data_IF_233381449340
#
_entry.id   IF_233381449340
#
_cell.length_a   1.000
_cell.length_b   1.000
_cell.length_c   1.000
_cell.angle_alpha   90.00
_cell.angle_beta   90.00
_cell.angle_gamma   90.00
#
_symmetry.space_group_name_H-M   'P 1'
#
loop_
_entity.id
_entity.type
_entity.pdbx_description
1 polymer ?
#
# COMPACT_ATOMS: atom_id res chain seq x y z
N UNK A 1 -85.52 3.05 18.40
CA UNK A 1 -85.79 4.62 17.57
C UNK A 1 -85.17 5.60 18.72
N UNK A 2 -85.31 6.64 18.83
CA UNK A 2 -85.34 8.06 19.88
C UNK A 2 -83.85 7.78 19.90
N UNK A 3 -83.54 6.96 21.44
CA UNK A 3 -82.61 6.55 21.80
C UNK A 3 -81.27 6.30 21.24
N UNK A 4 -81.85 5.48 20.16
CA UNK A 4 -80.25 5.22 19.26
C UNK A 4 -79.83 6.00 18.35
N UNK A 5 -80.69 6.89 17.82
CA UNK A 5 -80.35 7.85 16.74
C UNK A 5 -79.44 9.02 18.06
N UNK A 6 -80.05 9.31 19.12
CA UNK A 6 -78.85 10.06 20.19
C UNK A 6 -77.47 9.27 20.46
N UNK A 7 -77.63 8.32 20.49
CA UNK A 7 -76.16 7.30 21.17
C UNK A 7 -75.74 7.60 19.41
N UNK A 8 -76.10 7.34 18.19
CA UNK A 8 -74.95 7.72 17.12
C UNK A 8 -75.10 9.44 16.55
N UNK A 9 -75.74 10.27 17.16
CA UNK A 9 -75.10 11.75 17.01
C UNK A 9 -74.12 11.82 18.20
N UNK A 10 -74.34 11.44 19.61
CA UNK A 10 -72.86 11.25 20.24
C UNK A 10 -71.62 10.90 20.15
N UNK A 11 -71.91 9.48 19.22
CA UNK A 11 -70.80 9.06 18.78
C UNK A 11 -70.12 10.03 17.46
N UNK A 12 -70.96 10.10 16.76
CA UNK A 12 -70.57 11.13 15.54
C UNK A 12 -70.01 12.44 16.15
N UNK A 13 -70.11 13.06 17.05
CA UNK A 13 -70.36 14.22 17.58
C UNK A 13 -68.32 13.90 18.64
N UNK A 14 -68.58 12.83 18.63
CA UNK A 14 -66.95 12.29 19.43
C UNK A 14 -66.53 11.95 18.51
N UNK A 15 -66.07 11.52 17.66
CA UNK A 15 -65.29 11.09 16.66
C UNK A 15 -64.71 12.47 15.59
N UNK A 16 -65.91 13.07 15.66
CA UNK A 16 -65.28 14.71 15.05
C UNK A 16 -64.25 15.65 15.50
N UNK A 17 -65.00 15.47 16.95
CA UNK A 17 -63.84 16.00 18.11
C UNK A 17 -62.39 15.29 17.76
N UNK A 18 -62.31 14.12 18.09
CA UNK A 18 -61.34 12.93 18.19
C UNK A 18 -60.27 13.65 16.69
N UNK A 19 -61.08 13.53 15.54
CA UNK A 19 -60.01 13.54 14.57
C UNK A 19 -59.83 15.64 14.26
N UNK A 20 -60.88 16.68 14.55
CA UNK A 20 -60.69 17.66 14.96
C UNK A 20 -59.04 17.54 16.08
N UNK A 21 -59.07 16.94 16.80
CA UNK A 21 -57.67 16.84 18.14
C UNK A 21 -56.47 16.40 17.02
N UNK A 22 -56.69 15.69 16.16
CA UNK A 22 -55.70 14.83 15.14
C UNK A 22 -54.86 16.22 14.23
N UNK A 23 -55.80 16.40 13.71
CA UNK A 23 -55.65 17.32 12.43
C UNK A 23 -54.60 18.81 13.21
N UNK A 24 -55.29 19.23 14.35
CA UNK A 24 -54.53 20.04 14.99
C UNK A 24 -52.82 19.90 15.38
N UNK A 25 -52.77 18.37 15.78
CA UNK A 25 -51.72 17.94 15.84
C UNK A 25 -50.65 17.85 15.08
N UNK A 26 -51.20 17.31 13.80
CA UNK A 26 -50.50 17.51 12.70
C UNK A 26 -49.76 18.76 12.17
N UNK A 27 -50.72 19.45 12.68
CA UNK A 27 -50.80 21.29 11.48
C UNK A 27 -49.37 21.72 12.69
N UNK A 28 -48.85 21.11 13.89
CA UNK A 28 -47.78 21.44 14.71
C UNK A 28 -46.57 20.70 14.34
N UNK A 29 -46.12 20.20 13.58
CA UNK A 29 -45.40 19.06 13.51
C UNK A 29 -44.39 19.63 12.31
N UNK A 30 -44.82 20.46 11.22
CA UNK A 30 -44.71 20.98 9.97
C UNK A 30 -44.24 22.64 9.75
N UNK A 31 -43.81 23.42 11.14
CA UNK A 31 -43.31 24.47 10.77
C UNK A 31 -42.02 24.73 10.99
N UNK A 32 -40.99 23.67 10.69
CA UNK A 32 -39.38 23.59 10.42
C UNK A 32 -39.44 24.77 9.09
N UNK A 33 -40.46 25.59 8.58
CA UNK A 33 -39.76 26.29 7.55
C UNK A 33 -38.52 27.42 7.50
N UNK A 34 -37.96 26.99 8.08
CA UNK A 34 -36.37 27.83 8.25
C UNK A 34 -35.54 27.71 7.31
N UNK A 35 -35.20 27.21 5.72
CA UNK A 35 -34.07 26.96 5.42
C UNK A 35 -33.09 28.22 6.50
N UNK A 36 -32.58 26.78 6.89
CA UNK A 36 -31.11 27.30 7.30
C UNK A 36 -30.19 27.57 6.29
N UNK A 37 -29.96 28.54 5.73
CA UNK A 37 -28.55 29.16 4.95
C UNK A 37 -27.35 28.44 6.38
N UNK A 38 -26.82 27.78 4.84
CA UNK A 38 -25.79 26.66 5.60
C UNK A 38 -24.46 27.89 5.79
N UNK A 39 -24.33 28.77 6.98
CA UNK A 39 -22.91 29.43 7.69
C UNK A 39 -21.34 28.87 7.64
N UNK A 40 -21.37 28.92 5.97
CA UNK A 40 -20.28 28.52 5.62
C UNK A 40 -19.15 30.13 5.83
N UNK A 41 -18.28 29.92 7.15
CA UNK A 41 -17.76 30.59 7.81
C UNK A 41 -16.28 30.22 6.95
N UNK A 42 -15.46 31.81 7.31
CA UNK A 42 -14.22 31.38 6.06
C UNK A 42 -13.11 30.38 6.79
N UNK A 43 -12.79 28.75 6.52
CA UNK A 43 -11.81 28.60 6.99
C UNK A 43 -10.46 29.32 6.79
N UNK A 44 -9.84 28.60 8.39
CA UNK A 44 -8.57 29.26 8.43
C UNK A 44 -9.13 30.68 9.46
N UNK A 45 -9.60 31.54 8.97
CA UNK A 45 -9.67 32.83 9.44
C UNK A 45 -11.27 32.77 10.58
N UNK A 46 -12.41 32.08 10.11
CA UNK A 46 -13.23 32.38 11.18
C UNK A 46 -13.74 30.70 12.17
N UNK A 47 -14.87 31.05 12.53
CA UNK A 47 -15.57 29.15 13.42
C UNK A 47 -16.76 29.86 13.43
N UNK A 48 -17.92 29.15 12.88
CA UNK A 48 -19.27 28.76 13.41
C UNK A 48 -19.04 28.88 14.98
N UNK A 49 -20.26 29.73 15.77
CA UNK A 49 -21.11 29.88 16.45
C UNK A 49 -22.52 30.15 16.77
N UNK A 50 -23.53 29.46 16.94
CA UNK A 50 -24.80 29.74 17.04
C UNK A 50 -25.19 30.75 15.70
N UNK A 51 -25.42 29.91 14.39
CA UNK A 51 -25.32 30.52 13.22
C UNK A 51 -24.69 31.79 12.37
N UNK A 52 -23.79 32.10 13.33
CA UNK A 52 -22.82 33.07 12.69
C UNK A 52 -21.47 33.00 13.02
N UNK A 53 -20.07 33.41 12.10
CA UNK A 53 -18.72 33.15 11.93
C UNK A 53 -18.19 34.14 12.62
N UNK A 54 -17.44 34.24 13.52
CA UNK A 54 -16.73 34.50 14.70
C UNK A 54 -15.04 34.89 14.26
N UNK A 55 -14.33 35.78 14.03
CA UNK A 55 -12.60 36.02 14.07
C UNK A 55 -12.16 34.73 14.84
N UNK A 56 -11.15 33.76 14.58
CA UNK A 56 -10.67 32.92 14.81
C UNK A 56 -9.73 33.63 16.29
N UNK A 57 -9.45 32.95 17.44
CA UNK A 57 -8.48 33.31 18.48
C UNK A 57 -7.49 33.26 17.71
N UNK A 58 -5.71 33.82 18.38
CA UNK A 58 -4.75 33.40 18.26
C UNK A 58 -3.97 32.29 18.51
N UNK A 59 -3.05 31.80 17.57
CA UNK A 59 -2.24 30.71 18.13
C UNK A 59 -1.30 30.68 19.86
N UNK A 60 -1.41 30.39 20.70
CA UNK A 60 -0.84 30.18 22.07
C UNK A 60 -2.88 30.71 23.20
N UNK A 61 -3.73 30.74 21.94
CA UNK A 61 -4.87 31.41 23.07
C UNK A 61 -6.25 30.31 22.49
N UNK A 62 -6.97 30.31 23.01
CA UNK A 62 -8.39 29.67 23.21
C UNK A 62 -9.74 30.51 23.08
N UNK A 63 -10.85 30.31 22.72
CA UNK A 63 -11.92 30.84 22.88
C UNK A 63 -12.87 31.14 24.09
N UNK A 64 -12.16 31.78 25.49
CA UNK A 64 -13.00 31.39 26.14
C UNK A 64 -14.53 32.13 26.57
N UNK A 65 -14.85 32.88 25.20
CA UNK A 65 -16.26 33.62 24.90
C UNK A 65 -16.04 34.27 23.84
N UNK A 66 -17.51 33.22 22.98
CA UNK A 66 -17.38 33.64 21.51
C UNK A 66 -17.62 35.09 21.23
N UNK A 67 -17.64 35.40 19.71
CA UNK A 67 -18.13 36.65 19.49
C UNK A 67 -19.83 37.21 19.56
N UNK A 68 -20.38 38.08 19.36
CA UNK A 68 -21.91 38.48 19.69
C UNK A 68 -22.40 38.62 17.89
N UNK A 69 -21.02 39.50 17.49
CA UNK A 69 -21.96 39.69 15.68
C UNK A 69 -20.93 39.08 14.73
N UNK A 70 -21.83 39.08 13.55
CA UNK A 70 -20.76 38.48 12.67
C UNK A 70 -19.54 38.80 11.90
N UNK A 71 -18.46 38.53 12.35
CA UNK A 71 -16.71 38.56 11.69
C UNK A 71 -16.29 39.56 12.82
N UNK A 72 -16.47 39.53 14.21
CA UNK A 72 -16.08 40.40 15.30
C UNK A 72 -15.29 39.27 16.07
N UNK A 73 -14.09 39.34 16.76
CA UNK A 73 -13.18 38.38 17.48
C UNK A 73 -13.77 38.05 19.03
N UNK A 74 -14.15 37.12 19.38
CA UNK A 74 -14.34 36.68 20.77
C UNK A 74 -13.28 36.97 21.91
N UNK A 75 -13.33 36.47 23.32
CA UNK A 75 -12.60 36.69 24.07
C UNK A 75 -11.94 35.89 24.01
N UNK A 76 -10.17 35.80 23.67
CA UNK A 76 -9.81 34.91 23.80
C UNK A 76 -8.69 35.27 24.71
N UNK A 77 -7.98 33.88 25.62
CA UNK A 77 -7.09 33.57 26.85
C UNK A 77 -6.59 32.62 26.35
N UNK A 78 -5.18 32.37 26.79
CA UNK A 78 -3.60 32.18 26.60
C UNK A 78 -3.56 30.96 27.35
N UNK A 79 -3.54 29.65 26.60
CA UNK A 79 -2.97 28.46 26.82
C UNK A 79 -2.62 28.22 28.47
N UNK A 80 -3.12 27.06 29.08
CA UNK A 80 -2.09 27.02 30.42
C UNK A 80 -0.91 26.54 30.49
N UNK A 81 0.04 26.02 31.46
CA UNK A 81 0.91 24.95 31.38
C UNK A 81 0.73 23.47 30.93
N UNK A 82 1.41 23.17 30.14
CA UNK A 82 0.91 22.02 29.45
C UNK A 82 -0.25 21.46 28.61
N UNK A 83 -0.27 22.78 27.82
CA UNK A 83 -1.51 23.27 26.97
C UNK A 83 -0.86 23.77 25.69
N UNK A 84 -1.26 23.65 24.24
CA UNK A 84 -1.27 24.12 23.49
C UNK A 84 -2.15 24.45 22.51
N UNK A 85 -1.53 25.77 21.27
CA UNK A 85 -2.62 25.81 19.95
C UNK A 85 -1.49 26.40 18.94
N UNK A 86 -1.55 25.74 18.07
CA UNK A 86 -0.11 26.04 17.35
C UNK A 86 -0.66 27.39 16.26
N UNK A 87 -1.98 27.32 15.97
CA UNK A 87 -2.87 28.45 14.74
C UNK A 87 -3.79 28.82 15.09
N UNK A 88 -4.39 29.96 14.60
CA UNK A 88 -5.47 30.65 14.65
C UNK A 88 -6.73 29.53 15.02
N UNK A 89 -7.71 29.99 15.83
CA UNK A 89 -8.26 28.75 16.11
C UNK A 89 -9.91 29.45 17.06
N UNK A 90 -10.84 28.51 17.15
CA UNK A 90 -11.95 28.37 17.63
C UNK A 90 -11.92 27.49 18.62
N UNK A 91 -11.21 27.33 19.09
CA UNK A 91 -11.64 26.02 19.92
C UNK A 91 -11.55 26.57 21.59
N UNK A 92 -12.87 25.84 22.52
CA UNK A 92 -13.16 25.98 23.58
C UNK A 92 -12.06 26.20 25.05
N UNK A 93 -11.23 25.36 24.21
CA UNK A 93 -9.98 24.85 25.40
C UNK A 93 -8.80 24.85 24.65
N UNK A 94 -7.33 25.14 24.75
CA UNK A 94 -6.44 24.25 24.52
C UNK A 94 -5.95 22.79 24.09
N UNK A 95 -5.45 22.17 23.58
CA UNK A 95 -4.68 21.10 23.37
C UNK A 95 -3.90 20.59 24.76
N UNK A 96 -3.91 19.46 25.27
CA UNK A 96 -3.07 19.36 25.81
C UNK A 96 -1.53 18.50 25.07
N UNK A 97 -0.61 18.85 25.85
CA UNK A 97 0.81 18.42 25.05
C UNK A 97 1.09 16.93 24.93
N UNK A 98 1.56 16.47 23.84
CA UNK A 98 2.22 14.93 23.76
C UNK A 98 2.89 15.25 24.80
N UNK A 99 3.38 13.29 25.30
CA UNK A 99 3.81 13.25 26.37
C UNK A 99 4.68 12.14 25.63
N UNK A 100 6.09 12.18 25.76
CA UNK A 100 6.81 11.32 24.99
C UNK A 100 6.96 10.13 25.98
N UNK A 101 7.12 8.57 25.04
CA UNK A 101 7.27 7.46 25.92
C UNK A 101 8.36 6.83 26.08
N UNK A 102 8.32 5.70 26.49
CA UNK A 102 10.06 5.63 28.18
C UNK A 102 10.38 5.14 26.92
N UNK A 103 10.44 4.74 25.30
CA UNK A 103 11.19 4.35 24.53
C UNK A 103 11.65 5.49 23.27
N UNK A 104 11.39 6.55 23.57
CA UNK A 104 11.22 8.15 23.00
C UNK A 104 11.81 9.06 23.79
N UNK A 105 12.67 9.94 23.58
CA UNK A 105 13.39 11.69 24.33
C UNK A 105 12.87 12.18 23.79
N UNK A 106 12.67 13.34 24.56
CA UNK A 106 12.22 14.93 23.93
C UNK A 106 13.07 15.37 22.97
N UNK A 107 12.93 15.67 21.80
CA UNK A 107 13.48 16.94 21.17
C UNK A 107 13.12 18.36 21.41
N UNK A 108 11.92 18.76 21.64
CA UNK A 108 11.62 20.25 21.59
C UNK A 108 10.47 20.22 22.62
N UNK A 109 10.32 20.81 23.68
CA UNK A 109 9.50 21.45 24.98
C UNK A 109 8.24 21.38 24.36
N UNK A 110 6.99 21.16 24.89
CA UNK A 110 5.90 22.08 24.78
C UNK A 110 5.94 23.50 24.96
N UNK A 111 5.40 24.20 24.24
CA UNK A 111 5.01 25.44 24.32
C UNK A 111 3.65 25.89 24.02
N UNK A 112 2.97 27.37 24.56
CA UNK A 112 2.05 27.72 24.27
C UNK A 112 1.37 27.49 22.28
N UNK A 113 2.43 27.86 21.90
CA UNK A 113 2.25 27.17 20.54
C UNK A 113 3.10 26.39 19.59
N UNK A 114 3.33 25.60 20.39
CA UNK A 114 3.75 24.28 19.88
C UNK A 114 3.76 23.13 20.95
N UNK A 115 3.51 21.61 20.43
CA UNK A 115 3.44 20.97 20.70
C UNK A 115 4.77 20.00 21.53
N UNK A 116 5.19 19.15 22.19
CA UNK A 116 5.96 18.50 22.38
C UNK A 116 6.42 17.71 21.25
N UNK A 117 7.52 17.66 20.93
CA UNK A 117 7.87 16.87 19.95
C UNK A 117 9.27 15.83 20.56
N UNK A 118 9.23 14.57 19.84
CA UNK A 118 9.36 13.22 20.48
C UNK A 118 10.45 12.49 19.42
N UNK A 119 11.15 12.13 19.79
CA UNK A 119 11.53 10.51 18.64
C UNK A 119 12.24 9.65 19.54
N UNK A 120 12.67 8.80 18.75
CA UNK A 120 12.70 7.51 19.10
C UNK A 120 14.33 6.97 19.42
N UNK A 121 14.19 6.67 20.74
CA UNK A 121 15.69 6.65 20.70
C UNK A 121 17.20 6.09 20.03
N UNK A 122 18.12 6.08 20.27
CA UNK A 122 18.45 5.51 19.55
C UNK A 122 18.85 3.61 19.34
N UNK A 123 19.13 3.61 18.08
CA UNK A 123 18.84 1.99 17.52
C UNK A 123 17.30 1.36 17.27
N UNK A 124 16.47 2.72 17.15
CA UNK A 124 15.12 2.79 17.00
C UNK A 124 14.33 3.65 16.22
N UNK A 125 13.62 3.47 15.49
CA UNK A 125 12.99 4.24 14.62
C UNK A 125 11.73 4.47 14.40
N UNK A 126 10.76 4.95 13.58
CA UNK A 126 9.44 5.40 13.25
C UNK A 126 9.04 5.56 12.14
N UNK A 127 8.05 5.26 11.34
CA UNK A 127 7.96 6.00 9.56
C UNK A 127 7.95 7.44 9.67
N UNK A 128 8.46 8.53 9.17
CA UNK A 128 7.76 9.77 9.10
C UNK A 128 6.12 9.64 8.93
N UNK A 129 5.56 9.11 8.07
CA UNK A 129 4.22 9.35 7.59
C UNK A 129 3.84 8.82 8.58
N UNK A 130 4.04 7.95 10.16
CA UNK A 130 3.20 7.67 11.17
C UNK A 130 3.48 8.46 12.50
N UNK A 131 2.23 8.98 12.90
CA UNK A 131 2.50 9.10 14.43
C UNK A 131 3.16 8.10 15.30
N UNK A 132 4.44 8.36 15.41
CA UNK A 132 5.58 7.64 16.18
C UNK A 132 5.31 7.09 17.62
N UNK A 133 3.84 6.68 17.32
CA UNK A 133 3.15 5.12 18.37
C UNK A 133 4.08 4.14 18.75
N UNK A 134 4.63 3.43 17.62
CA UNK A 134 5.69 2.25 18.17
C UNK A 134 7.01 2.50 17.69
N UNK A 135 8.10 2.96 18.43
CA UNK A 135 9.24 2.77 18.18
C UNK A 135 9.65 1.71 17.44
N UNK A 136 10.42 0.99 15.93
CA UNK A 136 10.87 -0.14 15.95
C UNK A 136 12.08 -0.04 15.77
N UNK A 137 12.91 -1.11 16.79
CA UNK A 137 13.96 -1.36 16.67
C UNK A 137 14.61 -1.40 15.33
N UNK A 138 15.52 -0.98 14.72
CA UNK A 138 16.67 -0.88 13.71
C UNK A 138 17.31 -2.53 13.61
N UNK A 139 16.97 -2.48 12.24
CA UNK A 139 17.83 -4.39 11.88
C UNK A 139 19.48 -4.01 11.45
N UNK A 140 20.09 -4.91 12.08
CA UNK A 140 21.43 -5.33 11.26
C UNK A 140 20.67 -6.00 10.11
N UNK A 141 22.07 -6.01 9.41
CA UNK A 141 22.36 -6.67 7.50
C UNK A 141 23.01 -7.78 8.27
N UNK A 142 22.88 -9.33 7.35
CA UNK A 142 23.13 -10.23 7.76
C UNK A 142 24.70 -10.57 7.37
N UNK A 143 25.22 -11.31 7.51
CA UNK A 143 26.96 -11.72 7.67
C UNK A 143 27.49 -11.44 5.35
N UNK A 144 26.29 -12.30 4.91
CA UNK A 144 26.42 -12.13 3.47
C UNK A 144 25.83 -10.39 2.86
N UNK A 145 25.05 -9.52 3.71
CA UNK A 145 25.40 -8.21 3.22
C UNK A 145 25.78 -7.28 3.91
N UNK A 146 25.34 -5.88 3.09
CA UNK A 146 26.25 -4.98 3.29
C UNK A 146 25.05 -3.75 3.63
N UNK A 147 25.28 -2.91 4.59
CA UNK A 147 24.41 -1.78 4.65
C UNK A 147 24.70 -0.47 4.00
N UNK A 148 23.65 -0.14 2.63
CA UNK A 148 23.54 0.90 2.04
C UNK A 148 23.77 2.11 2.54
N UNK A 149 22.51 1.60 3.53
CA UNK A 149 21.88 3.09 4.48
C UNK A 149 22.15 2.44 5.59
N UNK A 150 22.55 3.65 6.85
CA UNK A 150 22.27 3.54 8.24
C UNK A 150 20.74 3.78 8.63
N UNK A 151 20.44 2.68 9.50
CA UNK A 151 19.33 3.28 10.54
C UNK A 151 19.40 4.71 10.28
N UNK A 152 18.27 5.56 11.19
CA UNK A 152 18.29 7.00 11.63
C UNK A 152 16.63 7.16 12.61
N UNK A 153 16.10 7.75 12.96
CA UNK A 153 15.39 8.02 13.95
C UNK A 153 13.80 8.13 13.21
N UNK A 154 14.12 8.07 11.88
CA UNK A 154 13.08 8.05 10.41
C UNK A 154 12.73 6.95 9.73
N UNK A 155 13.78 5.97 9.52
CA UNK A 155 13.97 5.23 8.65
C UNK A 155 14.51 3.79 9.07
N UNK A 156 14.82 2.53 8.31
CA UNK A 156 15.21 1.19 8.85
C UNK A 156 16.85 1.34 8.43
N UNK A 157 17.92 0.61 8.46
CA UNK A 157 18.81 0.15 7.94
C UNK A 157 18.53 -0.02 6.68
N UNK A 158 19.12 -0.06 5.53
CA UNK A 158 18.94 -0.62 4.14
C UNK A 158 19.66 -1.44 3.85
N UNK A 159 19.88 -2.82 4.23
CA UNK A 159 20.44 -4.15 3.65
C UNK A 159 20.36 -3.88 1.70
N UNK A 160 21.98 -5.02 1.24
CA UNK A 160 21.90 -5.38 0.00
C UNK A 160 23.01 -6.54 0.35
N UNK A 161 22.52 -7.50 -0.60
CA UNK A 161 23.76 -8.68 -0.91
C UNK A 161 24.83 -8.29 -1.42
N UNK A 162 25.75 -9.05 -0.91
CA UNK A 162 27.27 -8.82 -1.41
C UNK A 162 27.27 -9.26 -2.78
N UNK A 163 27.52 -8.86 -3.57
CA UNK A 163 27.85 -9.61 -5.44
C UNK A 163 28.71 -10.51 -4.84
N UNK A 164 28.23 -12.03 -4.69
CA UNK A 164 29.20 -12.85 -5.20
C UNK A 164 29.99 -13.18 -6.83
N UNK A 165 30.74 -11.98 -6.42
CA UNK A 165 32.14 -12.48 -7.74
C UNK A 165 32.63 -14.05 -8.23
N UNK A 166 31.38 -14.22 -8.81
CA UNK A 166 31.61 -15.95 -8.78
C UNK A 166 33.09 -16.30 -9.46
N UNK A 167 33.43 -17.05 -8.56
CA UNK A 167 35.21 -16.91 -8.51
C UNK A 167 35.77 -17.61 -9.70
N UNK A 168 36.36 -16.57 -10.88
CA UNK A 168 36.69 -16.38 -12.21
C UNK A 168 37.74 -16.93 -12.21
N UNK A 169 38.11 -18.40 -12.15
CA UNK A 169 39.12 -19.65 -11.96
C UNK A 169 40.22 -19.87 -12.97
N UNK A 170 41.31 -18.50 -13.10
CA UNK A 170 41.24 -18.09 -14.54
C UNK A 170 42.48 -19.48 -14.28
N UNK A 171 42.91 -20.37 -13.36
CA UNK A 171 43.82 -21.64 -12.69
C UNK A 171 43.39 -22.61 -13.81
N UNK A 172 41.74 -23.04 -13.75
CA UNK A 172 41.42 -23.89 -14.81
C UNK A 172 41.18 -24.06 -16.14
N UNK A 173 41.43 -22.46 -16.57
CA UNK A 173 40.84 -22.12 -17.82
C UNK A 173 42.69 -22.77 -18.68
N UNK A 174 43.77 -22.58 -17.37
CA UNK A 174 45.21 -23.09 -18.16
C UNK A 174 45.47 -24.06 -18.24
N UNK A 175 44.87 -24.76 -16.90
CA UNK A 175 45.21 -26.20 -16.80
C UNK A 175 44.47 -26.95 -18.02
N UNK A 176 43.37 -26.78 -18.26
CA UNK A 176 42.88 -27.46 -19.68
C UNK A 176 43.16 -27.19 -21.03
N UNK A 177 44.11 -25.96 -20.91
CA UNK A 177 45.08 -25.65 -22.24
C UNK A 177 46.32 -26.20 -22.16
N UNK A 178 47.03 -26.31 -21.18
CA UNK A 178 48.37 -26.60 -21.67
C UNK A 178 48.17 -28.23 -21.22
N UNK A 179 47.25 -28.80 -20.54
CA UNK A 179 46.92 -30.82 -20.52
C UNK A 179 46.50 -31.13 -21.72
N UNK A 180 45.96 -30.45 -22.55
CA UNK A 180 45.06 -31.11 -24.15
C UNK A 180 45.60 -30.96 -24.70
N UNK A 181 45.50 -29.33 -25.24
CA UNK A 181 45.99 -28.76 -26.25
C UNK A 181 47.78 -29.31 -26.42
N UNK A 182 48.75 -29.33 -25.98
CA UNK A 182 49.99 -29.35 -26.33
C UNK A 182 50.41 -30.72 -26.40
N UNK A 183 50.05 -31.82 -25.98
CA UNK A 183 50.07 -33.44 -25.93
C UNK A 183 49.48 -33.80 -27.10
N UNK A 184 48.24 -33.14 -27.99
CA UNK A 184 47.39 -33.19 -28.98
C UNK A 184 48.73 -32.06 -30.19
N UNK A 185 49.15 -31.35 -29.95
CA UNK A 185 50.23 -30.69 -30.79
C UNK A 185 51.40 -31.41 -30.87
N UNK A 186 51.56 -32.02 -29.89
CA UNK A 186 53.12 -33.06 -29.85
C UNK A 186 52.56 -34.28 -30.88
N UNK A 187 51.80 -34.85 -30.55
CA UNK A 187 50.94 -35.78 -31.57
C UNK A 187 50.84 -35.53 -33.08
N UNK A 188 50.28 -34.60 -33.35
CA UNK A 188 49.97 -34.33 -34.74
C UNK A 188 51.28 -34.16 -35.47
N UNK A 189 52.52 -33.66 -34.86
CA UNK A 189 54.05 -33.48 -34.93
C UNK A 189 54.26 -34.65 -35.43
N UNK A 190 54.72 -35.42 -34.58
CA UNK A 190 54.99 -37.25 -34.54
C UNK A 190 54.64 -37.40 -35.85
N UNK A 191 53.10 -37.47 -35.96
CA UNK A 191 52.32 -38.50 -36.77
C UNK A 191 52.34 -37.56 -38.61
N UNK A 192 52.47 -36.32 -38.73
CA UNK A 192 53.12 -35.99 -39.87
C UNK A 192 54.70 -36.31 -39.91
N UNK A 193 55.90 -35.67 -39.05
CA UNK A 193 56.83 -36.41 -39.20
C UNK A 193 56.92 -38.08 -39.69
N UNK A 194 56.11 -38.91 -38.84
CA UNK A 194 55.95 -40.48 -39.44
C UNK A 194 56.01 -40.52 -40.80
N UNK A 195 54.44 -39.89 -41.09
CA UNK A 195 54.26 -39.83 -42.79
C UNK A 195 55.60 -39.58 -43.92
N UNK A 196 55.89 -38.41 -43.46
CA UNK A 196 57.46 -37.52 -44.16
C UNK A 196 58.18 -39.05 -43.89
N UNK A 197 58.55 -39.50 -43.04
CA UNK A 197 59.65 -40.77 -43.03
C UNK A 197 59.11 -41.56 -43.93
N UNK A 198 58.12 -42.38 -43.43
CA UNK A 198 57.43 -43.76 -44.47
C UNK A 198 57.51 -42.81 -45.70
N UNK A 199 56.69 -41.84 -46.86
CA UNK A 199 56.80 -41.42 -47.71
C UNK A 199 58.53 -40.99 -48.30
N UNK A 200 59.27 -41.29 -47.57
CA UNK A 200 60.56 -41.17 -48.42
C UNK A 200 61.33 -43.07 -48.55
N UNK A 201 60.75 -43.86 -47.91
CA UNK A 201 61.11 -44.80 -47.46
C UNK A 201 60.38 -46.32 -48.67
N UNK A 202 59.96 -45.95 -50.02
CA UNK A 202 60.28 -47.36 -50.20
C UNK A 202 59.90 -47.24 -52.14
N UNK A 203 60.52 -46.90 -53.18
CA UNK A 203 60.28 -47.00 -54.75
C UNK A 203 59.09 -47.75 -54.83
N UNK A 204 58.41 -46.80 -56.22
CA UNK A 204 57.36 -47.48 -56.83
C UNK A 204 57.07 -48.50 -57.73
N UNK A 205 55.75 -49.48 -57.78
CA UNK A 205 55.37 -49.89 -58.93
C UNK A 205 54.15 -49.57 -58.96
N UNK A 206 53.68 -49.79 -60.04
CA UNK A 206 52.08 -49.42 -60.70
C UNK A 206 51.42 -50.64 -60.20
N UNK A 207 50.34 -51.00 -61.11
CA UNK A 207 48.71 -50.22 -60.81
C UNK A 207 47.36 -50.93 -61.25
N UNK A 208 46.66 -50.72 -60.97
CA UNK A 208 45.19 -50.65 -62.21
C UNK A 208 44.31 -51.70 -61.13
N UNK A 209 42.88 -51.18 -61.34
CA UNK A 209 41.63 -51.47 -60.72
C UNK A 209 40.74 -52.56 -61.93
N UNK A 210 39.68 -53.54 -61.43
CA UNK A 210 38.12 -52.53 -60.85
C UNK A 210 37.43 -53.64 -60.30
N UNK A 211 36.31 -53.06 -60.11
CA UNK A 211 35.08 -53.69 -59.81
C UNK A 211 34.53 -54.00 -58.54
N UNK A 212 32.92 -54.10 -58.13
CA UNK A 212 32.42 -54.49 -57.01
C UNK A 212 31.09 -55.43 -57.57
N UNK A 213 30.36 -56.24 -56.97
CA UNK A 213 29.14 -55.69 -56.86
C UNK A 213 28.51 -56.05 -54.93
N UNK A 214 27.52 -56.07 -54.96
CA UNK A 214 26.82 -55.25 -53.37
C UNK A 214 26.17 -56.91 -52.98
N UNK A 215 26.15 -56.45 -51.16
CA UNK A 215 24.75 -56.96 -50.07
C UNK A 215 24.56 -58.38 -50.21
N UNK A 216 24.22 -58.92 -49.30
CA UNK A 216 22.67 -58.99 -48.02
C UNK A 216 23.23 -59.61 -47.29
N UNK A 217 22.51 -59.21 -46.49
CA UNK A 217 22.02 -59.08 -44.65
C UNK A 217 22.18 -60.61 -44.10
N UNK A 218 22.45 -60.73 -42.83
CA UNK A 218 21.61 -61.79 -41.90
C UNK A 218 22.27 -61.61 -40.28
N UNK A 219 21.70 -61.38 -39.43
CA UNK A 219 21.41 -61.50 -37.91
C UNK A 219 21.45 -63.19 -37.55
N UNK A 220 21.86 -63.70 -36.42
CA UNK A 220 22.58 -63.28 -35.42
C UNK A 220 23.87 -64.00 -35.26
N UNK A 221 24.80 -64.48 -34.14
CA UNK A 221 24.00 -64.28 -32.41
C UNK A 221 25.78 -64.37 -31.60
N UNK A 222 25.63 -64.37 -30.24
CA UNK A 222 27.16 -64.52 -29.31
C UNK A 222 26.21 -64.86 -28.06
N UNK A 223 26.64 -65.53 -27.52
CA UNK A 223 26.55 -65.52 -26.23
C UNK A 223 27.72 -65.46 -25.18
N UNK A 224 27.89 -64.96 -23.93
CA UNK A 224 28.64 -65.82 -22.74
C UNK A 224 29.95 -65.67 -22.85
N UNK A 225 30.74 -64.67 -21.79
CA UNK A 225 30.63 -64.14 -21.00
C UNK A 225 32.09 -63.75 -19.74
N UNK A 226 32.58 -63.32 -18.55
CA UNK A 226 31.91 -62.47 -17.85
C UNK A 226 32.54 -61.35 -17.33
N UNK A 227 32.69 -60.43 -16.06
CA UNK A 227 33.77 -60.01 -15.27
C UNK A 227 33.80 -58.24 -16.08
N UNK A 228 34.10 -57.13 -15.58
CA UNK A 228 33.63 -56.13 -14.29
C UNK A 228 33.43 -55.02 -15.28
N UNK A 229 32.69 -53.84 -14.69
CA UNK A 229 31.99 -53.23 -13.63
C UNK A 229 31.82 -51.92 -13.94
N UNK A 230 30.85 -50.98 -13.07
CA UNK A 230 29.35 -51.21 -12.01
C UNK A 230 28.45 -50.28 -12.67
N UNK A 231 27.27 -49.75 -11.99
CA UNK A 231 25.95 -48.73 -11.62
C UNK A 231 25.68 -48.40 -13.19
N UNK A 232 24.64 -48.06 -13.44
CA UNK A 232 23.35 -47.84 -12.57
C UNK A 232 21.39 -47.75 -12.90
N UNK A 233 20.45 -48.84 -12.40
CA UNK A 233 19.29 -48.84 -13.50
C UNK A 233 18.40 -48.10 -12.27
N UNK A 234 17.28 -47.19 -12.50
CA UNK A 234 15.86 -47.51 -12.16
C UNK A 234 14.95 -46.77 -13.16
N UNK A 235 13.71 -47.15 -13.20
CA UNK A 235 12.27 -46.32 -13.16
C UNK A 235 11.10 -47.01 -13.04
N UNK A 236 10.24 -46.05 -12.41
CA UNK A 236 8.88 -46.73 -11.99
C UNK A 236 8.73 -47.90 -10.55
N UNK A 237 8.22 -47.08 -9.86
CA UNK A 237 6.75 -46.80 -8.71
C UNK A 237 6.04 -45.89 -8.22
N UNK A 238 5.29 -46.14 -7.99
CA UNK A 238 3.75 -45.24 -7.76
C UNK A 238 3.36 -45.76 -6.38
N UNK A 239 2.68 -44.39 -5.66
CA UNK A 239 1.89 -44.21 -4.51
C UNK A 239 2.37 -44.47 -3.03
N UNK A 240 2.65 -43.48 -2.39
CA UNK A 240 1.33 -42.81 -1.90
C UNK A 240 2.09 -40.87 -2.01
N UNK A 241 1.78 -40.19 -2.39
CA UNK A 241 0.74 -38.89 -1.81
C UNK A 241 1.02 -38.32 -0.61
N UNK A 242 2.15 -37.41 -0.22
CA UNK A 242 1.10 -35.84 0.32
C UNK A 242 2.54 -35.41 -0.61
N UNK A 243 1.64 -33.84 -0.70
CA UNK A 243 2.29 -32.50 -1.56
C UNK A 243 2.43 -31.52 -0.70
N UNK A 244 3.13 -30.59 -1.64
CA UNK A 244 3.95 -29.78 -0.38
C UNK A 244 4.63 -30.04 0.61
N UNK A 245 6.19 -29.00 0.06
CA UNK A 245 6.23 -27.78 -0.40
C UNK A 245 7.85 -27.56 -0.53
N UNK A 246 8.29 -27.63 -1.82
CA UNK A 246 9.52 -27.07 -2.77
C UNK A 246 9.51 -25.75 -2.22
N UNK A 247 11.22 -24.94 -2.81
CA UNK A 247 11.54 -23.44 -2.03
C UNK A 247 10.92 -22.67 -2.83
N UNK A 248 9.74 -21.72 -2.00
CA UNK A 248 9.05 -20.66 -2.26
C UNK A 248 9.89 -19.70 -2.00
N UNK A 249 10.95 -19.23 -2.58
CA UNK A 249 11.68 -17.91 -2.83
C UNK A 249 12.73 -17.71 -3.83
N UNK A 250 12.38 -17.47 -5.01
CA UNK A 250 12.56 -17.47 -6.52
C UNK A 250 11.54 -16.79 -7.30
N UNK A 251 9.77 -16.73 -6.36
CA UNK A 251 9.38 -16.19 -7.41
C UNK A 251 8.98 -15.13 -6.01
N UNK A 252 7.86 -14.03 -6.70
CA UNK A 252 7.42 -13.00 -5.85
C UNK A 252 8.88 -11.96 -4.79
N UNK A 253 10.14 -11.29 -5.46
CA UNK A 253 10.37 -10.13 -5.69
C UNK A 253 9.18 -10.05 -7.57
N UNK A 254 7.93 -9.98 -7.31
CA UNK A 254 7.04 -9.37 -8.51
C UNK A 254 7.29 -8.10 -8.74
N UNK A 255 8.12 -7.83 -9.49
CA UNK A 255 8.08 -6.31 -9.79
C UNK A 255 7.00 -5.81 -10.55
N UNK A 256 5.71 -6.01 -8.98
CA UNK A 256 4.21 -5.39 -8.79
C UNK A 256 3.99 -4.63 -9.95
N UNK A 257 3.02 -5.12 -10.92
CA UNK A 257 2.95 -4.22 -11.78
C UNK A 257 2.21 -2.87 -11.42
N UNK A 258 2.97 -1.14 -11.76
CA UNK A 258 2.15 -0.42 -11.72
C UNK A 258 1.04 -0.20 -12.41
N UNK A 259 0.45 0.04 -11.20
CA UNK A 259 -1.18 -0.28 -11.32
C UNK A 259 -1.75 0.84 -12.37
N UNK A 260 -2.18 0.29 -13.31
CA UNK A 260 -2.83 0.92 -14.46
C UNK A 260 -3.66 1.92 -14.35
N UNK A 261 -3.10 3.31 -14.89
CA UNK A 261 -4.08 4.56 -14.62
C UNK A 261 -5.95 4.17 -14.71
N UNK A 262 -6.40 4.66 -14.03
CA UNK A 262 -8.23 4.54 -14.30
C UNK A 262 -8.92 5.97 -14.38
N UNK A 263 -9.70 6.30 -15.29
CA UNK A 263 -10.30 7.48 -15.87
C UNK A 263 -11.70 7.12 -15.51
N UNK A 264 -12.43 8.20 -14.81
CA UNK A 264 -13.60 8.26 -14.44
C UNK A 264 -14.67 8.22 -15.44
N UNK A 265 -15.69 7.38 -15.85
CA UNK A 265 -16.52 7.26 -16.57
C UNK A 265 -17.83 8.75 -16.38
N UNK A 266 -18.11 8.90 -15.36
CA UNK A 266 -18.78 10.68 -14.64
C UNK A 266 -18.52 11.10 -14.40
N UNK A 267 -17.00 11.89 -14.81
CA UNK A 267 -16.20 12.74 -13.50
C UNK A 267 -16.55 12.43 -12.30
N UNK A 268 -16.31 13.84 -11.69
CA UNK A 268 -16.35 13.80 -10.42
C UNK A 268 -17.34 13.11 -9.36
N UNK A 269 -18.79 13.02 -10.26
CA UNK A 269 -19.52 11.82 -9.48
C UNK A 269 -19.54 10.35 -9.69
N UNK A 270 -18.31 10.09 -10.30
CA UNK A 270 -17.70 8.86 -9.95
C UNK A 270 -16.26 8.90 -8.88
N UNK A 271 -16.04 9.74 -9.01
CA UNK A 271 -14.97 9.23 -8.05
C UNK A 271 -15.22 9.53 -6.33
N UNK A 272 -16.80 10.51 -6.15
CA UNK A 272 -17.63 10.87 -5.16
C UNK A 272 -18.37 9.00 -4.81
N UNK A 273 -18.97 8.79 -5.66
CA UNK A 273 -19.56 7.37 -5.73
C UNK A 273 -18.26 6.18 -5.32
N UNK A 274 -16.56 6.39 -5.84
CA UNK A 274 -16.30 5.51 -4.85
C UNK A 274 -15.57 5.97 -3.38
N UNK A 275 -15.90 6.70 -2.78
CA UNK A 275 -15.94 6.47 -1.03
C UNK A 275 -16.13 5.62 -0.09
N UNK A 276 -17.51 5.39 -0.98
CA UNK A 276 -17.70 3.92 -0.32
C UNK A 276 -17.37 2.65 0.05
N UNK A 277 -16.49 2.41 -0.81
CA UNK A 277 -15.70 1.71 -1.01
C UNK A 277 -13.89 1.30 -0.14
N UNK A 278 -13.80 3.14 0.32
CA UNK A 278 -12.66 3.27 1.85
C UNK A 278 -12.75 2.74 3.02
N UNK A 279 -14.24 2.24 3.14
CA UNK A 279 -15.27 2.23 4.43
C UNK A 279 -14.63 0.77 4.62
N UNK A 280 -14.07 0.08 4.08
CA UNK A 280 -12.76 -1.61 4.14
C UNK A 280 -11.97 -1.16 4.84
N UNK A 281 -11.07 -0.01 4.81
CA UNK A 281 -9.71 0.42 5.07
C UNK A 281 -9.63 0.11 6.30
N UNK A 282 -8.75 -0.30 7.17
CA UNK A 282 -8.10 -0.43 8.53
C UNK A 282 -7.72 0.91 9.19
N UNK A 283 -8.80 0.81 10.37
CA UNK A 283 -8.90 2.11 11.17
C UNK A 283 -7.50 2.72 12.08
N UNK A 284 -6.53 1.44 11.84
CA UNK A 284 -5.40 2.01 12.34
C UNK A 284 -4.06 2.59 11.50
N UNK A 285 -5.17 2.46 9.84
CA UNK A 285 -4.50 3.27 8.97
C UNK A 285 -5.35 4.72 8.56
N UNK A 286 -6.67 4.77 9.13
CA UNK A 286 -7.44 6.31 8.72
C UNK A 286 -6.83 7.33 8.91
N UNK A 287 -6.21 7.61 10.20
CA UNK A 287 -5.59 9.15 10.67
C UNK A 287 -3.77 9.07 9.23
N UNK A 288 -3.55 8.36 9.04
CA UNK A 288 -2.42 8.03 8.81
C UNK A 288 -3.10 8.38 7.27
N UNK A 289 -3.64 7.78 6.49
CA UNK A 289 -4.19 7.50 4.71
C UNK A 289 -4.67 9.44 4.54
N UNK A 290 -5.05 9.92 5.60
CA UNK A 290 -6.02 11.30 5.82
C UNK A 290 -4.84 12.65 5.91
N UNK A 291 -4.00 12.33 6.49
CA UNK A 291 -2.64 13.10 6.23
C UNK A 291 -2.08 12.75 5.25
N UNK A 292 -1.72 11.80 4.77
CA UNK A 292 -0.90 11.77 3.87
C UNK A 292 -1.93 12.08 2.54
N UNK A 293 -2.74 12.33 2.72
CA UNK A 293 -3.61 12.70 1.20
C UNK A 293 -3.85 14.39 1.64
N UNK A 294 -3.45 14.90 2.56
CA UNK A 294 -2.81 15.90 2.86
C UNK A 294 -4.39 16.86 3.84
N UNK A 295 -4.95 16.22 4.52
CA UNK A 295 -5.93 16.47 5.24
C UNK A 295 -5.27 16.82 6.55
N UNK A 296 -5.80 17.44 7.07
CA UNK A 296 -5.45 18.40 8.64
C UNK A 296 -5.73 18.01 9.83
N UNK A 297 -4.83 17.62 10.56
CA UNK A 297 -5.18 16.69 12.31
C UNK A 297 -6.66 17.23 13.00
N UNK A 298 -6.85 18.93 12.39
CA UNK A 298 -7.68 19.14 12.78
C UNK A 298 -9.20 19.06 12.51
N UNK A 299 -8.87 18.99 10.76
CA UNK A 299 -10.12 18.45 10.24
C UNK A 299 -10.41 16.40 10.31
N UNK A 300 -9.46 15.81 10.62
CA UNK A 300 -9.69 14.22 10.45
C UNK A 300 -10.37 14.47 12.55
N UNK A 301 -10.29 15.20 13.05
CA UNK A 301 -10.42 14.85 14.43
C UNK A 301 -11.77 15.67 14.64
N UNK A 302 -12.59 16.81 13.68
CA UNK A 302 -14.23 17.27 13.44
C UNK A 302 -14.69 16.11 13.29
N UNK A 303 -14.69 14.78 12.69
CA UNK A 303 -15.16 14.21 11.97
C UNK A 303 -14.72 12.61 13.36
N UNK A 304 -14.09 12.85 13.98
CA UNK A 304 -13.63 11.68 15.40
C UNK A 304 -15.14 11.23 16.12
N UNK A 305 -16.55 12.17 15.85
CA UNK A 305 -17.31 11.70 16.51
C UNK A 305 -18.16 11.46 15.54
N UNK A 306 -18.28 11.02 14.53
CA UNK A 306 -19.08 10.07 13.65
C UNK A 306 -18.87 8.82 13.79
N UNK A 307 -19.78 7.89 13.22
CA UNK A 307 -19.42 6.36 12.89
C UNK A 307 -18.13 6.33 12.09
N UNK A 308 -17.65 5.06 12.33
CA UNK A 308 -16.33 4.68 11.88
C UNK A 308 -16.43 4.85 10.11
N UNK A 309 -17.62 4.39 9.60
CA UNK A 309 -18.01 4.77 7.74
C UNK A 309 -18.20 5.81 7.58
N UNK A 310 -19.68 6.52 8.43
CA UNK A 310 -19.50 7.72 7.88
C UNK A 310 -18.59 8.95 7.80
N UNK A 311 -17.49 8.87 9.07
CA UNK A 311 -16.27 9.35 9.03
C UNK A 311 -15.35 9.01 8.16
N UNK A 312 -15.33 7.91 7.16
CA UNK A 312 -14.50 8.05 6.50
C UNK A 312 -14.93 8.54 4.64
N UNK A 313 -16.25 8.73 4.72
CA UNK A 313 -16.64 9.00 3.47
C UNK A 313 -16.53 10.88 3.52
N UNK A 314 -17.18 11.40 4.51
CA UNK A 314 -17.03 12.89 5.22
C UNK A 314 -15.77 13.53 4.64
N UNK A 315 -14.67 12.38 5.50
CA UNK A 315 -13.21 13.09 5.06
C UNK A 315 -12.42 13.11 3.76
N UNK A 316 -13.17 11.94 2.92
CA UNK A 316 -13.09 12.40 1.49
C UNK A 316 -13.25 12.92 0.74
N UNK A 317 -14.81 13.02 1.36
CA UNK A 317 -15.18 14.21 0.59
C UNK A 317 -14.84 15.80 1.01
N UNK A 318 -14.59 15.81 2.26
CA UNK A 318 -13.61 17.50 2.35
C UNK A 318 -12.33 17.27 2.05
N UNK A 319 -11.81 15.95 1.29
CA UNK A 319 -10.38 16.17 0.73
C UNK A 319 -10.92 16.30 -1.04
N UNK A 320 -11.81 16.10 -1.27
CA UNK A 320 -12.19 16.41 -2.88
C UNK A 320 -12.50 17.99 -2.77
N UNK A 321 -12.89 18.59 -2.23
CA UNK A 321 -13.13 20.26 -1.82
C UNK A 321 -12.36 20.96 -1.81
N UNK A 322 -11.31 20.13 -0.96
CA UNK A 322 -10.53 20.92 -0.81
C UNK A 322 -8.86 20.65 -2.10
N UNK A 323 -9.21 19.51 -3.19
CA UNK A 323 -8.56 19.63 -3.81
C UNK A 323 -8.86 20.15 -5.39
N UNK A 324 -10.13 20.56 -5.29
CA UNK A 324 -10.88 20.52 -6.19
C UNK A 324 -10.90 19.96 -7.59
N UNK A 325 -10.46 20.65 -8.68
CA UNK A 325 -10.28 20.03 -10.08
C UNK A 325 -9.02 19.61 -10.19
N UNK A 326 -8.51 18.92 -9.08
CA UNK A 326 -6.91 18.39 -9.13
C UNK A 326 -7.77 16.54 -8.34
N UNK A 327 -8.77 16.89 -7.76
CA UNK A 327 -8.97 15.41 -6.64
C UNK A 327 -9.08 14.60 -7.78
N UNK A 328 -8.29 13.24 -7.81
CA UNK A 328 -8.29 12.23 -9.08
C UNK A 328 -8.28 11.13 -7.84
N UNK A 329 -9.24 10.15 -8.36
CA UNK A 329 -9.41 8.49 -7.42
C UNK A 329 -7.73 8.21 -7.63
N UNK A 330 -6.82 7.87 -8.74
CA UNK A 330 -5.30 7.42 -9.23
C UNK A 330 -4.70 8.19 -7.79
N UNK A 331 -4.70 9.08 -7.24
CA UNK A 331 -4.03 9.76 -6.11
C UNK A 331 -4.60 9.09 -4.68
N UNK A 332 -6.11 8.93 -4.28
CA UNK A 332 -6.17 8.19 -3.14
C UNK A 332 -5.71 6.35 -3.28
N UNK A 333 -5.76 6.24 -4.34
CA UNK A 333 -5.08 4.68 -5.50
C UNK A 333 -3.57 4.75 -4.57
N UNK A 334 -2.73 5.58 -5.13
CA UNK A 334 -1.21 5.56 -4.77
C UNK A 334 -1.13 6.26 -3.32
N UNK A 335 -1.69 6.69 -2.61
CA UNK A 335 -1.90 6.95 -0.80
C UNK A 335 -1.93 5.42 -0.44
N UNK A 336 -2.65 4.68 -0.60
CA UNK A 336 -2.69 3.39 -0.29
C UNK A 336 -1.81 2.89 -0.65
N UNK A 337 -1.54 2.65 -1.99
CA UNK A 337 0.23 1.77 -2.10
C UNK A 337 1.11 2.49 -1.33
N UNK A 338 1.69 3.57 -1.31
CA UNK A 338 2.39 4.57 -0.69
C UNK A 338 2.57 3.75 1.30
N UNK A 339 1.17 3.72 1.73
CA UNK A 339 1.00 2.98 2.91
C UNK A 339 0.85 1.42 3.48
N UNK A 340 1.58 0.70 2.34
CA UNK A 340 1.45 -0.47 1.97
C UNK A 340 -0.02 -1.52 1.95
N UNK A 341 -1.07 -0.79 1.85
CA UNK A 341 -2.61 -1.09 2.01
C UNK A 341 -2.99 -1.79 0.39
N UNK A 342 -1.58 -2.12 -0.20
CA UNK A 342 -2.08 -2.53 -1.68
C UNK A 342 -3.14 -3.82 -2.00
N UNK A 343 -3.29 -4.73 -0.62
CA UNK A 343 -4.61 -5.11 -1.17
C UNK A 343 -5.62 -4.55 -0.89
N UNK A 344 -5.94 -3.53 -0.26
CA UNK A 344 -7.42 -2.50 -0.05
C UNK A 344 -7.23 -1.78 -1.27
N UNK A 345 -5.93 -1.38 -2.20
CA UNK A 345 -5.95 -0.55 -3.13
C UNK A 345 -6.76 -1.34 -4.22
N UNK A 346 -6.25 -2.64 -4.78
CA UNK A 346 -6.98 -3.26 -5.51
C UNK A 346 -8.24 -4.09 -5.39
N UNK A 347 -8.51 -4.24 -4.27
CA UNK A 347 -10.46 -4.59 -4.12
C UNK A 347 -11.29 -3.36 -4.52
N UNK A 348 -10.57 -2.03 -3.89
CA UNK A 348 -11.45 -1.01 -3.97
C UNK A 348 -11.03 -0.70 -5.53
N UNK A 349 -10.30 -0.97 -6.60
CA UNK A 349 -10.14 -0.39 -8.07
C UNK A 349 -11.13 -1.57 -8.36
N UNK A 350 -11.18 -2.77 -8.06
CA UNK A 350 -11.90 -4.05 -8.24
C UNK A 350 -13.69 -3.48 -8.04
N UNK A 351 -13.45 -3.22 -7.29
CA UNK A 351 -15.26 -2.37 -7.23
C UNK A 351 -15.42 -1.41 -8.02
N UNK A 352 -14.44 -0.59 -8.19
CA UNK A 352 -14.73 0.51 -8.82
C UNK A 352 -15.39 0.62 -10.16
N UNK A 353 -14.88 -0.82 -10.81
CA UNK A 353 -14.43 -0.66 -11.89
C UNK A 353 -15.92 -1.93 -12.27
N UNK A 354 -16.05 -2.67 -11.21
CA UNK A 354 -17.38 -3.37 -11.46
C UNK A 354 -18.81 -2.64 -11.30
N UNK A 355 -18.72 -1.78 -10.57
CA UNK A 355 -19.49 -0.74 -10.49
C UNK A 355 -19.94 0.31 -11.70
N UNK A 356 -19.27 0.67 -12.75
CA UNK A 356 -19.08 0.93 -14.02
C UNK A 356 -19.13 2.42 -13.36
N UNK A 357 -17.89 2.84 -12.62
CA UNK A 357 -17.83 4.49 -11.99
C UNK A 357 -16.12 4.46 -12.84
N UNK A 358 -15.52 3.83 -12.86
CA UNK A 358 -14.41 4.14 -13.79
C UNK A 358 -13.91 2.83 -14.56
N UNK A 359 -13.24 2.87 -15.51
CA UNK A 359 -12.15 2.13 -16.38
C UNK A 359 -10.31 2.19 -16.46
N UNK A 360 -9.90 1.38 -16.98
CA UNK A 360 -8.69 1.68 -17.38
C UNK A 360 -8.40 3.14 -18.36
N UNK A 361 -7.16 3.75 -18.50
CA UNK A 361 -6.60 4.56 -19.28
C UNK A 361 -6.83 3.90 -20.88
N UNK A 362 -6.37 2.30 -20.88
CA UNK A 362 -5.98 1.63 -21.85
C UNK A 362 -6.95 0.92 -22.44
N UNK A 363 -8.32 1.23 -21.83
CA UNK A 363 -9.62 0.35 -22.45
C UNK A 363 -10.55 1.28 -23.26
#
# INVERSE_FOLDING_TARGET
MRYISFLILLLLNAVHAAKSHLDLAWAQGSIKNRSSRDVSCREGIEYEHDNICCLNCPAGTYVKKACLAPSEKGVCEPCEFDQYTEHDNGLRKCLSCTKCRIDQETTEKCTNTQDTQCKCKQGSFCLLDQACEVCKKCSGCKEDEEAVKSCTNISNTVCRKRSSSGSSNSATFVVVVVVVAVPAFIAMLGFTLGIAYWTKSKPSKKAVTSRSPREMVRICMGDSEEVKEESQNAHNSKMDDSSQLQPFLEQNYVEREPIRRLVPLNGEESLKKSFDFFEEMDVHYHSRFFRFIGLSDNSIKSAESLFPEDRVYELLKIWMEKEGLKADFNSLIEALIYLDQRMSAENIIAKAIINGYFKYEDE
#
